data_IF_292403491679
#
_entry.id   IF_292403491679
#
_cell.length_a   1.000
_cell.length_b   1.000
_cell.length_c   1.000
_cell.angle_alpha   90.00
_cell.angle_beta   90.00
_cell.angle_gamma   90.00
#
_symmetry.space_group_name_H-M   'P 1'
#
loop_
_entity.id
_entity.type
_entity.pdbx_description
1 polymer ?
#
# COMPACT_ATOMS: atom_id res chain seq x y z
N UNK A 1 17.91 -16.65 -0.05
CA UNK A 1 16.99 -16.39 -0.22
C UNK A 1 16.19 -15.89 -0.19
N UNK A 2 15.96 -16.09 -0.06
CA UNK A 2 15.26 -15.55 0.15
C UNK A 2 14.11 -15.25 0.88
N UNK A 3 14.01 -14.46 0.76
CA UNK A 3 13.63 -13.72 1.34
C UNK A 3 12.04 -14.28 1.66
N UNK A 4 11.78 -14.67 3.05
CA UNK A 4 10.92 -15.45 3.54
C UNK A 4 9.13 -14.27 3.46
N UNK A 5 9.55 -12.96 3.61
CA UNK A 5 8.68 -11.72 3.50
C UNK A 5 7.97 -11.70 2.74
N UNK A 6 6.57 -11.74 1.85
CA UNK A 6 5.93 -11.01 0.78
C UNK A 6 4.80 -9.51 1.20
N UNK A 7 5.83 -8.68 0.22
CA UNK A 7 5.05 -7.45 0.56
C UNK A 7 3.79 -7.33 -0.30
N UNK A 8 2.62 -6.74 0.15
CA UNK A 8 1.78 -6.55 -0.92
C UNK A 8 1.17 -5.03 -0.30
N UNK A 9 1.29 -4.32 -1.44
CA UNK A 9 0.81 -3.17 -1.24
C UNK A 9 -0.61 -2.78 -1.05
N UNK A 10 -0.54 -1.67 -0.64
CA UNK A 10 -2.21 -1.16 -0.39
C UNK A 10 -2.03 0.02 -0.41
N UNK A 11 -3.44 0.67 -1.22
CA UNK A 11 -3.32 2.09 -1.10
C UNK A 11 -5.17 3.01 -0.91
N UNK A 12 -5.12 3.96 -0.56
CA UNK A 12 -6.10 4.92 -0.24
C UNK A 12 -5.97 6.34 -1.43
N UNK A 13 -7.26 6.44 -1.71
CA UNK A 13 -7.17 7.85 -2.62
C UNK A 13 -8.08 8.62 -2.15
N UNK A 14 -7.56 9.97 -2.11
CA UNK A 14 -8.08 11.15 -1.84
C UNK A 14 -8.21 12.17 -2.56
N UNK A 15 -8.92 12.17 -4.06
CA UNK A 15 -8.61 13.33 -4.96
C UNK A 15 -7.75 12.62 -5.92
N UNK A 16 -6.97 13.37 -6.21
CA UNK A 16 -5.57 12.63 -7.56
C UNK A 16 -4.31 12.38 -6.26
N UNK A 17 -4.31 12.49 -4.76
CA UNK A 17 -3.41 11.74 -4.41
C UNK A 17 -3.49 10.34 -3.99
N UNK A 18 -2.53 9.51 -4.18
CA UNK A 18 -2.50 8.35 -3.50
C UNK A 18 -1.78 8.08 -2.24
N UNK A 19 -2.36 7.23 -1.50
CA UNK A 19 -1.38 7.13 -0.01
C UNK A 19 -1.27 5.36 0.24
N UNK A 20 -0.20 5.08 -0.16
CA UNK A 20 -0.14 3.57 0.04
C UNK A 20 0.62 3.56 1.61
N UNK A 21 0.26 2.07 1.80
CA UNK A 21 0.59 1.49 2.72
C UNK A 21 1.25 -0.01 2.57
N UNK A 22 2.17 -0.34 3.22
CA UNK A 22 3.13 -1.99 3.08
C UNK A 22 2.49 -2.78 3.64
N UNK A 23 1.89 -4.37 3.53
CA UNK A 23 1.71 -4.78 4.52
C UNK A 23 2.99 -6.05 4.20
N UNK A 24 3.16 -6.78 5.38
CA UNK A 24 4.40 -7.67 5.02
C UNK A 24 4.34 -8.64 6.07
N UNK A 25 3.89 -9.65 5.63
CA UNK A 25 3.66 -11.10 6.32
C UNK A 25 5.10 -11.35 6.66
N UNK A 26 5.25 -11.99 8.01
CA UNK A 26 6.26 -12.46 8.75
C UNK A 26 6.55 -13.86 8.91
N UNK A 27 7.90 -14.30 8.89
CA UNK A 27 7.90 -15.71 9.18
C UNK A 27 6.80 -16.59 10.22
N UNK A 28 7.03 -15.88 11.07
CA UNK A 28 5.66 -16.93 12.90
C UNK A 28 4.09 -16.59 12.15
N UNK A 29 4.09 -16.44 10.81
CA UNK A 29 2.23 -15.87 10.18
C UNK A 29 1.60 -14.95 10.79
N UNK A 30 2.78 -13.81 11.78
CA UNK A 30 1.98 -12.36 12.37
C UNK A 30 2.18 -11.90 10.77
N UNK A 31 1.95 -10.54 10.77
CA UNK A 31 2.37 -9.48 9.80
C UNK A 31 2.57 -8.10 10.41
N UNK A 32 2.74 -7.11 9.98
CA UNK A 32 3.44 -5.41 10.36
C UNK A 32 3.04 -4.88 8.78
N UNK A 33 1.98 -3.45 9.03
CA UNK A 33 1.64 -2.69 8.70
C UNK A 33 2.46 -1.14 8.50
N UNK A 34 3.50 -0.94 7.50
CA UNK A 34 4.38 0.20 6.82
C UNK A 34 3.62 0.82 6.83
N UNK A 35 3.31 2.16 7.59
CA UNK A 35 2.42 3.67 6.62
C UNK A 35 2.81 4.58 6.69
N UNK A 36 2.40 5.79 5.95
CA UNK A 36 2.83 7.24 5.09
C UNK A 36 3.61 7.58 6.63
N UNK A 37 2.93 7.79 7.41
CA UNK A 37 3.39 8.11 8.61
C UNK A 37 4.70 7.80 9.02
N UNK A 38 5.63 6.41 8.56
CA UNK A 38 6.51 6.40 8.84
C UNK A 38 6.78 5.10 10.23
N UNK A 39 5.09 4.61 10.23
CA UNK A 39 5.00 3.96 11.67
C UNK A 39 4.77 2.09 11.31
N UNK A 40 5.29 1.89 11.94
CA UNK A 40 5.59 0.23 11.86
C UNK A 40 4.38 -0.26 12.45
N UNK A 41 3.16 -0.99 12.43
CA UNK A 41 2.03 -1.56 12.95
C UNK A 41 2.29 -3.38 12.93
N UNK A 42 2.37 -3.36 14.47
CA UNK A 42 2.09 -5.34 13.93
C UNK A 42 0.91 -5.83 14.32
N UNK A 43 0.79 -6.49 13.83
CA UNK A 43 -0.61 -7.67 13.53
C UNK A 43 -0.53 -9.16 14.50
N UNK A 44 -1.22 -9.73 14.52
CA UNK A 44 -1.04 -11.09 14.73
C UNK A 44 -1.24 -12.29 13.51
N UNK A 45 -2.10 -11.75 12.80
CA UNK A 45 -1.89 -12.25 11.15
C UNK A 45 -2.09 -11.53 10.08
N UNK A 46 -1.78 -11.75 8.96
CA UNK A 46 -2.10 -11.36 7.56
C UNK A 46 -3.56 -10.89 7.58
N UNK A 47 -4.63 -11.62 8.28
CA UNK A 47 -6.02 -11.30 7.78
C UNK A 47 -6.40 -9.99 9.31
N UNK A 48 -5.78 -10.27 10.34
CA UNK A 48 -5.78 -8.87 10.96
C UNK A 48 -5.80 -7.98 10.37
N UNK A 49 -4.16 -7.95 10.16
CA UNK A 49 -3.57 -6.59 9.38
C UNK A 49 -4.62 -5.82 7.98
N UNK A 50 -5.14 -7.23 7.35
CA UNK A 50 -6.03 -6.79 6.21
C UNK A 50 -7.36 -6.31 6.61
N UNK A 51 -8.07 -6.39 7.71
CA UNK A 51 -9.05 -6.09 8.16
C UNK A 51 -8.69 -4.59 8.57
N UNK A 52 -7.70 -4.25 9.13
CA UNK A 52 -7.33 -3.16 9.52
C UNK A 52 -7.45 -2.47 8.05
N UNK A 53 -6.87 -2.65 7.32
CA UNK A 53 -6.54 -1.90 5.73
C UNK A 53 -8.02 -1.37 5.41
N UNK A 54 -8.41 -2.56 5.50
CA UNK A 54 -10.38 -1.83 4.47
C UNK A 54 -10.81 -1.20 5.65
N UNK A 55 -10.78 -1.15 6.77
CA UNK A 55 -11.20 -0.49 7.53
C UNK A 55 -11.21 0.85 7.59
N UNK A 56 -10.35 1.00 7.26
CA UNK A 56 -9.53 2.48 7.15
C UNK A 56 -9.64 3.00 5.47
N UNK A 57 -10.21 2.09 4.74
CA UNK A 57 -10.54 2.45 3.40
C UNK A 57 -9.57 2.34 2.31
N UNK A 58 -8.28 1.51 2.48
CA UNK A 58 -7.46 1.30 2.02
C UNK A 58 -7.59 -0.40 1.07
N UNK A 59 -7.11 -0.62 -0.29
CA UNK A 59 -7.57 -1.39 -1.04
C UNK A 59 -6.39 -2.08 -1.51
N UNK A 60 -6.19 -3.54 -1.65
CA UNK A 60 -4.76 -3.94 -2.06
C UNK A 60 -4.56 -4.11 -3.52
N UNK A 61 -3.43 -3.16 -3.71
CA UNK A 61 -3.46 -3.51 -5.47
C UNK A 61 -3.60 -3.73 -6.32
N UNK A 62 -2.52 -5.14 -5.62
CA UNK A 62 -3.05 -5.90 -6.75
C UNK A 62 -3.95 -6.92 -7.23
N UNK A 63 -5.21 -6.63 -6.26
CA UNK A 63 -6.61 -6.87 -6.30
C UNK A 63 -7.45 -5.93 -7.54
N UNK A 64 -6.63 -5.21 -7.92
CA UNK A 64 -7.20 -4.29 -8.51
C UNK A 64 -7.57 -4.58 -10.05
N UNK A 65 -8.52 -4.48 -11.16
CA UNK A 65 -8.54 -4.60 -12.63
C UNK A 65 -8.46 -2.75 -12.66
N UNK A 66 -8.67 -2.90 -13.99
CA UNK A 66 -8.54 -1.02 -14.36
C UNK A 66 -10.06 -0.75 -14.70
N UNK A 67 -11.30 -1.10 -14.39
CA UNK A 67 -12.49 -0.77 -13.94
C UNK A 67 -12.34 -0.17 -12.28
N UNK A 68 -12.01 -0.89 -11.48
CA UNK A 68 -11.29 -0.48 -10.46
C UNK A 68 -10.85 0.88 -9.65
N UNK A 69 -9.66 0.58 -10.79
CA UNK A 69 -8.64 1.66 -10.47
C UNK A 69 -9.52 2.99 -11.01
N UNK A 70 -10.33 2.99 -12.47
CA UNK A 70 -10.56 4.14 -12.72
C UNK A 70 -12.19 4.98 -11.72
N UNK A 71 -12.71 3.51 -11.00
CA UNK A 71 -13.78 4.28 -10.38
C UNK A 71 -13.14 5.17 -9.04
N UNK A 72 -11.71 4.98 -9.06
CA UNK A 72 -11.19 5.41 -7.82
C UNK A 72 -10.38 6.77 -7.92
N UNK A 73 -10.41 6.74 -9.64
CA UNK A 73 -9.83 8.20 -10.31
C UNK A 73 -8.61 8.50 -10.50
N UNK A 74 -7.98 6.79 -10.91
CA UNK A 74 -6.84 6.49 -11.45
C UNK A 74 -6.61 5.98 -12.45
N UNK A 75 -5.40 5.45 -13.31
CA UNK A 75 -5.77 4.36 -14.03
C UNK A 75 -4.54 3.58 -13.66
N UNK A 76 -4.45 2.45 -13.77
CA UNK A 76 -3.42 0.94 -13.55
C UNK A 76 -2.33 1.62 -14.32
N UNK A 77 -2.39 2.37 -15.38
CA UNK A 77 -1.22 2.22 -16.08
C UNK A 77 -0.26 3.46 -15.47
N UNK A 78 -0.71 4.61 -14.76
CA UNK A 78 -0.04 5.79 -14.27
C UNK A 78 -0.02 5.33 -12.76
N UNK A 79 0.12 4.28 -12.38
CA UNK A 79 0.38 4.31 -10.26
C UNK A 79 1.27 2.64 -10.76
N UNK A 80 2.41 2.70 -9.83
CA UNK A 80 3.07 2.04 -9.63
C UNK A 80 3.53 1.58 -8.20
N UNK A 81 3.65 0.88 -7.49
CA UNK A 81 3.99 0.91 -6.00
C UNK A 81 5.50 1.59 -5.95
N UNK A 82 5.31 2.38 -4.71
CA UNK A 82 6.80 3.00 -4.14
C UNK A 82 7.71 1.51 -4.35
N UNK A 83 9.23 2.32 -4.52
CA UNK A 83 10.32 1.43 -3.95
C UNK A 83 11.58 2.27 -3.63
N UNK A 84 11.86 1.41 -2.75
CA UNK A 84 13.15 2.54 -2.24
C UNK A 84 14.31 1.31 -1.31
N UNK A 85 15.53 1.67 -1.01
CA UNK A 85 15.89 0.88 -0.37
C UNK A 85 16.01 0.67 0.96
N UNK A 86 15.87 1.86 1.55
CA UNK A 86 14.86 1.60 3.11
C UNK A 86 13.70 2.48 3.37
N UNK A 87 13.21 1.95 4.53
CA UNK A 87 12.29 2.60 5.05
C UNK A 87 12.40 3.81 5.03
N UNK A 88 13.25 4.49 5.42
CA UNK A 88 13.08 5.91 5.57
C UNK A 88 12.80 6.73 4.00
N UNK A 89 13.59 5.87 2.77
CA UNK A 89 13.36 7.11 1.85
C UNK A 89 11.97 6.28 1.58
N UNK A 90 11.50 5.54 1.94
CA UNK A 90 10.34 4.71 1.26
C UNK A 90 9.38 5.53 1.68
N UNK A 91 9.42 6.17 2.67
CA UNK A 91 8.48 6.44 3.67
C UNK A 91 8.00 7.90 2.72
N UNK A 92 9.06 8.52 1.91
CA UNK A 92 8.99 9.87 1.40
C UNK A 92 8.22 9.58 0.16
N UNK A 93 8.05 8.31 -0.19
CA UNK A 93 7.35 8.37 -2.03
C UNK A 93 5.81 7.73 -1.15
N UNK A 94 5.47 7.28 -0.66
CA UNK A 94 4.16 6.80 -0.11
C UNK A 94 3.30 7.50 -0.02
N UNK A 95 2.77 8.83 0.06
CA UNK A 95 1.96 9.60 -0.49
C UNK A 95 2.49 10.29 -1.94
N UNK A 96 1.78 10.50 -2.71
CA UNK A 96 1.99 10.95 -4.29
C UNK A 96 1.01 11.69 -5.05
N UNK A 97 1.05 12.11 -5.65
CA UNK A 97 0.34 13.53 -6.48
C UNK A 97 -0.05 12.94 -7.55
N UNK A 98 -1.03 12.53 -8.02
CA UNK A 98 -0.88 12.41 -9.81
C UNK A 98 -1.11 13.27 -10.01
N UNK A 99 -0.72 13.36 -11.57
CA UNK A 99 -0.48 14.76 -12.15
C UNK A 99 -1.99 15.20 -12.54
N UNK A 100 -1.86 16.87 -12.76
CA UNK A 100 -3.10 17.42 -12.77
C UNK A 100 -3.49 16.91 -14.42
N UNK A 101 -4.42 17.21 -14.82
CA UNK A 101 -5.36 16.93 -16.13
C UNK A 101 -5.12 18.16 -16.45
N UNK A 102 -4.83 18.12 -18.00
CA UNK A 102 -5.02 19.55 -18.55
C UNK A 102 -6.53 19.51 -19.38
#
# INVERSE_FOLDING_TARGET
MNNSAHDRWWLATLGRTLIWARLRELDAGTAEVFDSDGATLPFDSVDTARAALMDAEFVEFEGLDEGDALERGFSLAEVTPPQARDDASLRALMVQTLGARA
#
